data_IF_076115354245
#
_entry.id   IF_076115354245
#
_cell.length_a   1.000
_cell.length_b   1.000
_cell.length_c   1.000
_cell.angle_alpha   90.00
_cell.angle_beta   90.00
_cell.angle_gamma   90.00
#
_symmetry.space_group_name_H-M   'P 1'
#
loop_
_entity.id
_entity.type
_entity.pdbx_description
1 polymer ?
#
# COMPACT_ATOMS: atom_id res chain seq x y z
N UNK A 1 -28.34 22.11 3.10
CA UNK A 1 -27.12 21.65 2.87
C UNK A 1 -26.26 21.62 2.08
N UNK A 2 -25.26 22.12 0.80
CA UNK A 2 -24.89 21.68 -0.06
C UNK A 2 -24.13 20.72 -0.22
N UNK A 3 -24.26 19.47 -0.78
CA UNK A 3 -23.71 18.54 -1.12
C UNK A 3 -22.17 18.51 -1.73
N UNK A 4 -21.07 18.40 -0.95
CA UNK A 4 -19.87 18.47 -1.52
C UNK A 4 -19.62 18.13 -3.29
N UNK A 5 -19.36 18.43 -3.98
CA UNK A 5 -19.19 18.23 -5.38
C UNK A 5 -18.02 16.79 -4.96
N UNK A 6 -18.33 16.06 -6.64
CA UNK A 6 -17.25 15.19 -6.68
C UNK A 6 -15.89 15.22 -6.28
N UNK A 7 -15.52 16.59 -6.41
CA UNK A 7 -13.87 16.82 -6.64
C UNK A 7 -13.76 17.24 -5.14
N UNK A 8 -14.38 18.04 -4.38
CA UNK A 8 -14.37 18.10 -2.70
C UNK A 8 -14.34 16.71 -2.31
N UNK A 9 -15.02 15.63 -2.36
CA UNK A 9 -15.25 14.19 -1.83
C UNK A 9 -14.08 13.77 -1.75
N UNK A 10 -13.09 13.87 -3.43
CA UNK A 10 -12.21 13.12 -3.92
C UNK A 10 -10.97 13.55 -3.00
N UNK A 11 -10.98 14.59 -3.15
CA UNK A 11 -10.08 15.67 -2.24
C UNK A 11 -9.86 15.90 -0.78
N UNK A 12 -11.03 15.20 -0.17
CA UNK A 12 -11.45 15.00 1.39
C UNK A 12 -10.64 13.63 1.43
N UNK A 13 -11.25 12.71 0.46
CA UNK A 13 -10.69 11.35 1.07
C UNK A 13 -9.24 11.21 0.55
N UNK A 14 -8.51 11.71 -0.25
CA UNK A 14 -7.24 12.61 -0.82
C UNK A 14 -6.01 12.60 0.86
N UNK A 15 -6.73 13.77 1.13
CA UNK A 15 -6.51 14.43 2.30
C UNK A 15 -6.28 13.25 3.55
N UNK A 16 -7.49 12.43 3.47
CA UNK A 16 -7.55 11.90 4.93
C UNK A 16 -6.43 10.43 4.48
N UNK A 17 -6.46 10.38 3.71
CA UNK A 17 -5.48 8.85 3.21
C UNK A 17 -4.11 9.96 3.40
N UNK A 18 -3.63 10.70 3.06
CA UNK A 18 -2.10 11.57 3.38
C UNK A 18 -1.64 11.43 4.80
N UNK A 19 -2.92 11.77 5.66
CA UNK A 19 -2.49 11.82 6.90
C UNK A 19 -1.95 10.42 7.62
N UNK A 20 -2.85 9.25 7.16
CA UNK A 20 -2.40 8.23 7.90
C UNK A 20 -1.50 6.66 7.08
N UNK A 21 -1.14 7.40 6.02
CA UNK A 21 -0.52 6.92 4.60
C UNK A 21 0.92 7.74 4.31
N UNK A 22 2.26 6.84 3.93
CA UNK A 22 2.98 7.84 3.50
C UNK A 22 2.92 7.15 2.05
N UNK A 23 3.41 7.89 1.03
CA UNK A 23 3.80 7.63 -0.51
C UNK A 23 5.18 6.71 -0.29
N UNK A 24 5.33 5.43 -1.26
CA UNK A 24 6.40 5.42 -0.90
C UNK A 24 6.86 4.51 -2.33
N UNK A 25 7.59 5.19 -3.07
CA UNK A 25 8.24 4.79 -4.52
C UNK A 25 9.59 3.97 -4.98
N UNK A 26 9.20 3.10 -6.11
CA UNK A 26 10.18 2.25 -5.91
C UNK A 26 9.69 1.84 -7.22
N UNK A 27 11.28 1.42 -8.09
CA UNK A 27 11.71 0.82 -9.12
C UNK A 27 11.92 -0.76 -8.89
N UNK A 28 11.23 -1.26 -10.03
CA UNK A 28 11.47 -3.07 -9.85
C UNK A 28 11.63 -3.18 -11.56
N UNK A 29 12.11 -4.36 -11.37
CA UNK A 29 12.26 -5.54 -13.19
C UNK A 29 10.83 -5.47 -13.38
N UNK A 30 10.33 -5.40 -14.84
CA UNK A 30 9.27 -5.95 -15.40
C UNK A 30 9.02 -7.33 -14.94
N UNK A 31 9.87 -8.00 -14.74
CA UNK A 31 9.91 -9.48 -14.57
C UNK A 31 8.64 -9.58 -13.32
N UNK A 32 9.24 -9.33 -12.22
CA UNK A 32 9.21 -9.08 -11.08
C UNK A 32 7.66 -8.47 -10.39
N UNK A 33 7.42 -7.33 -10.96
CA UNK A 33 6.30 -6.27 -11.60
C UNK A 33 5.36 -7.19 -11.73
N UNK A 34 5.54 -8.22 -13.37
CA UNK A 34 4.10 -8.83 -13.89
C UNK A 34 3.85 -10.23 -12.46
N UNK A 35 5.27 -10.31 -11.77
CA UNK A 35 4.92 -11.72 -10.77
C UNK A 35 4.24 -11.24 -9.68
N UNK A 36 4.29 -10.28 -9.03
CA UNK A 36 3.85 -9.28 -8.14
C UNK A 36 2.17 -8.86 -8.10
N UNK A 37 2.26 -8.58 -10.16
CA UNK A 37 0.82 -8.40 -10.10
C UNK A 37 -0.33 -9.39 -10.28
N UNK A 38 0.12 -10.90 -10.47
CA UNK A 38 -0.29 -11.99 -10.80
C UNK A 38 -0.68 -12.79 -9.28
N UNK A 39 0.45 -12.50 -8.69
CA UNK A 39 0.35 -13.09 -6.85
C UNK A 39 -1.03 -12.00 -6.30
N UNK A 40 -1.01 -10.86 -6.60
CA UNK A 40 -2.14 -9.47 -6.20
C UNK A 40 -3.54 -10.08 -6.99
N UNK A 41 -3.96 -10.39 -7.99
CA UNK A 41 -4.93 -11.06 -8.64
C UNK A 41 -5.12 -12.36 -7.94
N UNK A 42 -4.30 -13.64 -7.80
CA UNK A 42 -4.68 -14.47 -7.04
C UNK A 42 -5.39 -14.28 -5.75
N UNK A 43 -4.64 -13.07 -4.90
CA UNK A 43 -4.88 -13.20 -3.72
C UNK A 43 -6.72 -12.48 -3.43
N UNK A 44 -6.51 -11.65 -4.54
CA UNK A 44 -7.87 -10.80 -4.61
C UNK A 44 -7.49 -9.14 -3.51
N UNK A 45 -6.34 -8.58 -3.64
CA UNK A 45 -5.83 -7.54 -2.94
C UNK A 45 -5.05 -6.70 -3.84
N UNK A 46 -5.04 -5.47 -3.16
CA UNK A 46 -4.60 -4.51 -3.83
C UNK A 46 -2.89 -4.46 -4.18
N UNK A 47 -2.23 -4.07 -4.62
CA UNK A 47 -0.77 -4.11 -5.41
C UNK A 47 0.16 -3.45 -3.77
N UNK A 48 -0.82 -2.06 -3.27
CA UNK A 48 -0.59 -1.68 -2.06
C UNK A 48 -0.82 -2.50 -0.85
N UNK A 49 -1.87 -2.93 -0.24
CA UNK A 49 -2.33 -4.17 0.48
C UNK A 49 -0.90 -4.97 0.78
N UNK A 50 -0.82 -5.84 -0.82
CA UNK A 50 0.28 -6.74 -0.46
C UNK A 50 1.45 -6.12 -0.07
N UNK A 51 2.06 -4.95 -0.47
CA UNK A 51 3.33 -4.31 -0.29
C UNK A 51 2.96 -4.22 1.41
N UNK A 52 2.11 -3.70 2.25
CA UNK A 52 2.06 -3.12 3.33
C UNK A 52 2.09 -4.85 4.53
N UNK A 53 1.57 -5.92 3.62
CA UNK A 53 1.50 -7.21 3.96
C UNK A 53 3.47 -8.07 4.43
N UNK A 54 4.01 -7.46 3.05
CA UNK A 54 4.60 -8.39 2.63
C UNK A 54 5.82 -7.70 3.47
N UNK A 55 5.89 -6.36 3.55
CA UNK A 55 6.85 -4.99 4.49
C UNK A 55 6.48 -5.85 6.17
N UNK A 56 5.02 -5.74 6.50
CA UNK A 56 4.61 -5.88 7.88
C UNK A 56 5.33 -7.35 8.56
N UNK A 57 5.28 -8.63 7.20
CA UNK A 57 5.78 -9.92 7.62
C UNK A 57 7.61 -9.99 8.22
N UNK A 58 7.79 -8.62 6.92
CA UNK A 58 9.52 -8.80 6.90
C UNK A 58 9.92 -8.55 7.83
N UNK A 59 9.27 -6.65 8.66
CA UNK A 59 9.31 -5.86 9.74
C UNK A 59 9.66 -7.10 11.05
N UNK A 60 8.32 -8.24 11.19
CA UNK A 60 8.07 -8.95 12.15
C UNK A 60 8.89 -10.12 12.30
N UNK A 61 9.45 -10.95 10.88
CA UNK A 61 10.73 -11.61 11.02
C UNK A 61 12.33 -10.94 11.59
N UNK A 62 12.52 -9.74 10.94
CA UNK A 62 13.73 -9.03 11.52
C UNK A 62 13.37 -8.46 13.14
N UNK A 63 12.68 -8.65 13.64
CA UNK A 63 12.13 -8.11 15.54
C UNK A 63 12.76 -8.98 15.97
N UNK A 64 13.00 -10.27 15.56
CA UNK A 64 13.49 -11.59 15.98
C UNK A 64 15.09 -11.97 16.32
N UNK A 65 15.25 -11.02 15.85
CA UNK A 65 16.90 -10.73 15.53
C UNK A 65 17.90 -9.63 16.20
N UNK A 66 16.64 -8.46 16.49
CA UNK A 66 16.99 -7.51 17.05
C UNK A 66 16.85 -7.53 18.88
N UNK A 67 17.36 -8.60 19.59
CA UNK A 67 17.11 -9.04 21.52
C UNK A 67 18.33 -7.60 21.78
N UNK A 68 17.40 -6.50 22.15
CA UNK A 68 18.56 -5.58 23.00
C UNK A 68 18.84 -6.87 24.28
#
# INVERSE_FOLDING_TARGET
GNPMSAVERQQSHLARKKETHKEMRVYVTSEIKDEFRRMCEAQGVTQSEMIEKLIKDAVSQHKGFVKD
#
